data_IF_558800172949
#
_entry.id   IF_558800172949
#
_cell.length_a   1.000
_cell.length_b   1.000
_cell.length_c   1.000
_cell.angle_alpha   90.00
_cell.angle_beta   90.00
_cell.angle_gamma   90.00
#
_symmetry.space_group_name_H-M   'P 1'
#
loop_
_entity.id
_entity.type
_entity.pdbx_description
1 polymer ?
#
# COMPACT_ATOMS: atom_id res chain seq x y z
N UNK A 1 -7.43 -11.15 -7.30
CA UNK A 1 -6.06 -11.48 -8.44
C UNK A 1 -5.97 -12.67 -8.87
N UNK A 2 -5.88 -13.80 -7.95
CA UNK A 2 -5.47 -15.28 -8.46
C UNK A 2 -6.20 -15.71 -9.55
N UNK A 3 -7.28 -15.35 -9.35
CA UNK A 3 -8.36 -15.95 -10.40
C UNK A 3 -8.18 -15.39 -11.98
N UNK A 4 -7.71 -14.34 -11.61
CA UNK A 4 -7.40 -13.29 -13.34
C UNK A 4 -5.81 -13.58 -13.16
N UNK A 5 -4.88 -14.12 -12.57
CA UNK A 5 -3.45 -14.49 -13.11
C UNK A 5 -3.26 -15.78 -13.59
N UNK A 6 -4.32 -17.03 -13.38
CA UNK A 6 -4.32 -18.06 -13.84
C UNK A 6 -5.22 -18.02 -14.74
N UNK A 7 -5.81 -17.03 -15.63
CA UNK A 7 -6.52 -15.99 -16.81
C UNK A 7 -5.29 -15.88 -17.71
N UNK A 8 -4.51 -15.09 -16.98
CA UNK A 8 -3.64 -14.31 -17.94
C UNK A 8 -2.80 -14.76 -19.04
N UNK A 9 -2.87 -14.57 -20.19
CA UNK A 9 -1.80 -15.37 -21.19
C UNK A 9 -0.32 -14.90 -20.42
N UNK A 10 -0.48 -14.32 -19.96
CA UNK A 10 1.38 -13.61 -19.41
C UNK A 10 1.40 -14.16 -18.17
N UNK A 11 3.22 -14.63 -17.87
CA UNK A 11 3.44 -15.02 -16.28
C UNK A 11 3.05 -14.22 -15.09
N UNK A 12 2.69 -14.73 -14.35
CA UNK A 12 2.08 -13.43 -13.19
C UNK A 12 2.16 -14.30 -11.78
N UNK A 13 3.20 -13.21 -10.58
CA UNK A 13 4.19 -13.54 -9.64
C UNK A 13 3.03 -12.69 -8.54
N UNK A 14 2.46 -13.60 -7.83
CA UNK A 14 1.35 -13.48 -6.41
C UNK A 14 2.06 -14.01 -5.33
N UNK A 15 2.36 -12.83 -4.34
CA UNK A 15 2.72 -12.56 -3.50
C UNK A 15 1.80 -12.37 -2.46
N UNK A 16 1.55 -14.07 -1.94
CA UNK A 16 0.53 -13.77 -0.53
C UNK A 16 1.62 -14.25 0.74
N UNK A 17 0.86 -13.73 1.57
CA UNK A 17 1.45 -13.37 3.00
C UNK A 17 0.97 -14.59 4.18
N UNK A 18 1.25 -14.81 4.64
CA UNK A 18 1.30 -16.07 6.07
C UNK A 18 0.38 -15.59 6.78
N UNK A 19 0.45 -14.14 7.70
CA UNK A 19 0.20 -13.63 8.33
C UNK A 19 -1.66 -13.46 8.10
N UNK A 20 -1.76 -13.39 7.00
CA UNK A 20 -3.15 -12.54 6.04
C UNK A 20 -3.84 -13.86 6.07
N UNK A 21 -3.39 -14.96 6.07
CA UNK A 21 -4.43 -16.33 5.41
C UNK A 21 -6.09 -16.66 6.85
N UNK A 22 -5.55 -16.60 7.89
CA UNK A 22 -6.22 -16.45 8.78
C UNK A 22 -7.20 -15.26 8.96
N UNK A 23 -7.21 -13.94 8.16
CA UNK A 23 -8.05 -13.01 7.79
C UNK A 23 -9.52 -13.20 7.21
N UNK A 24 -10.97 -12.90 7.63
CA UNK A 24 -11.65 -13.20 7.37
C UNK A 24 -12.60 -11.94 6.55
N UNK A 25 -12.92 -12.04 5.59
CA UNK A 25 -14.09 -11.01 4.74
C UNK A 25 -14.86 -11.24 4.25
N UNK A 26 -15.93 -10.53 3.71
CA UNK A 26 -16.56 -11.01 2.86
C UNK A 26 -16.31 -11.35 1.16
N UNK A 27 -16.34 -12.95 1.48
CA UNK A 27 -16.44 -13.07 -0.46
C UNK A 27 -17.73 -13.27 -1.29
N UNK A 28 -17.88 -12.42 -1.89
CA UNK A 28 -18.70 -12.56 -3.49
C UNK A 28 -18.95 -14.00 -3.84
N UNK A 29 -19.87 -14.79 -3.61
CA UNK A 29 -20.27 -15.94 -3.73
C UNK A 29 -20.41 -16.11 -5.57
N UNK A 30 -20.86 -15.04 -6.30
CA UNK A 30 -20.43 -15.10 -7.94
C UNK A 30 -19.32 -14.83 -7.96
N UNK A 31 -19.07 -14.88 -9.74
CA UNK A 31 -17.58 -14.88 -9.60
C UNK A 31 -17.35 -13.47 -10.42
N UNK A 32 -16.48 -12.73 -9.49
CA UNK A 32 -15.74 -11.60 -10.04
C UNK A 32 -14.20 -11.71 -9.89
N UNK A 33 -13.70 -11.07 -11.17
CA UNK A 33 -12.33 -11.26 -11.42
C UNK A 33 -11.42 -9.39 -11.32
N UNK A 34 -10.53 -9.50 -10.04
CA UNK A 34 -10.06 -8.67 -9.79
C UNK A 34 -8.95 -7.94 -11.29
N UNK A 35 -8.67 -6.67 -11.00
CA UNK A 35 -7.69 -6.07 -12.23
C UNK A 35 -6.29 -6.95 -12.03
N UNK A 36 -5.53 -7.12 -12.51
CA UNK A 36 -4.36 -7.41 -12.28
C UNK A 36 -3.51 -5.96 -11.81
N UNK A 37 -3.65 -4.84 -12.35
CA UNK A 37 -2.85 -3.59 -12.41
C UNK A 37 -3.82 -3.00 -11.88
N UNK A 38 -3.37 -2.01 -11.10
CA UNK A 38 -4.09 -0.63 -10.70
C UNK A 38 -3.65 -0.64 -8.69
N UNK A 39 -4.03 0.52 -8.59
CA UNK A 39 -4.59 0.53 -7.05
C UNK A 39 -5.75 1.07 -6.85
N UNK A 40 -6.28 0.45 -5.30
CA UNK A 40 -7.27 0.74 -4.64
C UNK A 40 -7.30 1.80 -3.93
N UNK A 41 -8.29 2.73 -3.70
CA UNK A 41 -8.06 3.92 -2.13
C UNK A 41 -9.51 2.76 -1.10
N UNK A 42 -9.18 1.99 -0.35
CA UNK A 42 -9.66 1.15 0.83
C UNK A 42 -10.46 2.22 1.63
N UNK A 43 -9.39 3.10 2.41
CA UNK A 43 -10.02 4.12 3.12
C UNK A 43 -10.43 5.48 2.58
N UNK A 44 -11.36 6.18 2.09
CA UNK A 44 -11.32 7.84 2.13
C UNK A 44 -10.44 8.54 3.12
N UNK A 45 -9.59 9.84 2.71
CA UNK A 45 -9.44 10.46 3.50
C UNK A 45 -9.06 12.25 2.85
N UNK A 46 -8.51 12.70 3.81
CA UNK A 46 -7.83 14.50 2.91
C UNK A 46 -6.85 14.47 3.96
N UNK A 47 -6.50 14.21 4.55
CA UNK A 47 -4.89 15.10 5.43
C UNK A 47 -3.64 14.54 4.88
N UNK A 48 -3.91 13.22 4.68
CA UNK A 48 -2.93 12.40 4.44
C UNK A 48 -2.59 11.07 3.23
N UNK A 49 -1.81 10.89 2.54
CA UNK A 49 -2.38 9.14 1.82
C UNK A 49 -1.26 8.09 2.50
N UNK A 50 -1.74 7.08 3.23
CA UNK A 50 -0.93 5.78 3.39
C UNK A 50 -0.99 5.24 2.24
N UNK A 51 0.68 4.96 1.58
CA UNK A 51 0.11 3.53 0.54
C UNK A 51 0.81 2.45 0.91
N UNK A 52 0.00 1.55 1.39
CA UNK A 52 0.72 0.13 1.72
C UNK A 52 0.38 -1.06 0.81
N UNK A 53 0.47 -2.49 0.59
CA UNK A 53 0.68 -3.41 -0.13
C UNK A 53 0.24 -4.52 1.39
N UNK A 54 -0.11 -6.04 0.78
CA UNK A 54 -0.05 -6.98 1.65
C UNK A 54 -0.37 -6.50 3.59
N UNK A 55 0.00 -6.91 4.16
CA UNK A 55 -0.16 -6.71 5.42
C UNK A 55 0.37 -5.38 6.17
N UNK A 56 0.86 -4.46 5.15
CA UNK A 56 0.79 -3.02 5.57
C UNK A 56 -0.19 -2.15 5.42
N UNK A 57 -1.29 -2.83 4.29
CA UNK A 57 -2.54 -2.02 4.05
C UNK A 57 -3.32 -1.83 5.33
N UNK A 58 -3.12 -3.20 6.15
CA UNK A 58 -4.32 -3.44 7.22
C UNK A 58 -3.54 -2.64 8.55
N UNK A 59 -2.10 -2.53 8.60
CA UNK A 59 -1.41 -1.54 9.30
C UNK A 59 -1.81 0.23 8.87
N UNK A 60 -2.09 0.27 8.10
CA UNK A 60 -2.12 1.80 7.67
C UNK A 60 -3.67 1.90 7.83
N UNK A 61 -4.93 1.04 7.45
CA UNK A 61 -6.33 0.86 8.32
C UNK A 61 -6.61 1.02 9.88
N UNK A 62 -5.53 0.59 10.21
CA UNK A 62 -5.31 0.43 12.08
C UNK A 62 -4.74 1.79 12.51
N UNK A 63 -3.84 2.55 11.82
CA UNK A 63 -3.16 3.93 11.80
C UNK A 63 -4.21 5.10 11.46
N UNK A 64 -5.06 5.30 10.42
CA UNK A 64 -5.97 5.53 9.81
C UNK A 64 -7.13 5.90 11.07
N UNK A 65 -7.26 4.79 11.44
CA UNK A 65 -8.63 5.08 12.79
C UNK A 65 -8.01 5.74 13.78
N UNK A 66 -6.76 5.42 14.43
CA UNK A 66 -6.08 6.22 15.48
C UNK A 66 -5.83 7.49 15.49
N UNK A 67 -5.60 7.94 14.12
CA UNK A 67 -5.39 9.45 13.94
C UNK A 67 -6.85 9.90 13.62
N UNK A 68 -7.72 9.80 13.06
CA UNK A 68 -8.96 9.87 13.18
C UNK A 68 -9.99 10.34 14.87
N UNK A 69 -9.44 8.97 15.64
CA UNK A 69 -10.09 9.11 17.21
C UNK A 69 -9.08 10.43 17.84
N UNK A 70 -8.22 10.13 17.68
CA UNK A 70 -7.00 10.44 18.49
C UNK A 70 -6.44 12.38 18.04
N UNK A 71 -6.45 11.77 16.59
CA UNK A 71 -6.02 13.58 16.56
C UNK A 71 -6.77 14.37 15.17
N UNK A 72 -7.96 14.06 15.13
CA UNK A 72 -8.91 13.86 13.95
C UNK A 72 -8.43 14.33 12.61
N UNK A 73 -7.45 13.25 12.30
CA UNK A 73 -6.62 13.44 11.06
C UNK A 73 -7.25 12.17 10.22
N UNK A 74 -7.67 12.94 8.99
CA UNK A 74 -8.50 12.05 8.10
C UNK A 74 -7.23 11.38 7.30
N UNK A 75 -6.98 10.25 7.56
CA UNK A 75 -5.86 9.50 6.24
C UNK A 75 -6.68 8.38 5.14
N UNK A 76 -6.37 9.31 4.28
CA UNK A 76 -6.35 8.15 2.87
C UNK A 76 -5.72 7.11 3.24
N UNK A 77 -6.33 5.59 2.46
CA UNK A 77 -5.43 4.55 2.85
C UNK A 77 -5.62 4.08 1.35
N UNK A 78 -4.37 3.93 0.68
CA UNK A 78 -4.20 3.29 -0.81
C UNK A 78 -3.63 1.80 -0.86
N UNK A 79 -4.09 0.69 -1.18
CA UNK A 79 -3.59 -0.27 -1.44
C UNK A 79 -2.98 -0.83 -2.72
N UNK A 80 -1.85 -0.54 -2.82
CA UNK A 80 -0.68 -1.04 -4.23
C UNK A 80 -0.76 -2.61 -4.55
N UNK A 81 -2.31 -3.21 -4.84
CA UNK A 81 -2.91 -4.23 -4.79
C UNK A 81 -1.56 -5.43 -6.03
N UNK A 82 -1.62 -3.87 -7.17
CA UNK A 82 -0.31 -4.85 -8.12
C UNK A 82 1.08 -3.45 -8.02
N UNK A 83 2.30 -4.24 -7.75
CA UNK A 83 3.71 -4.21 -7.75
C UNK A 83 4.65 -3.89 -8.96
N UNK A 84 4.11 -4.34 -9.98
CA UNK A 84 5.00 -4.88 -11.38
C UNK A 84 3.67 -4.84 -12.42
N UNK A 85 3.10 -3.93 -13.20
CA UNK A 85 3.60 -2.23 -12.93
C UNK A 85 2.93 -1.66 -12.13
N UNK A 86 3.53 -0.80 -11.22
CA UNK A 86 3.08 0.24 -9.95
C UNK A 86 2.00 1.35 -10.94
N UNK A 87 0.45 1.41 -10.26
CA UNK A 87 -0.64 2.44 -10.21
C UNK A 87 0.17 4.05 -10.28
N UNK A 88 0.99 3.99 -11.66
CA UNK A 88 1.16 6.37 -11.38
C UNK A 88 0.10 6.67 -11.36
N UNK A 89 -0.99 7.10 -12.09
CA UNK A 89 -1.94 7.29 -12.03
C UNK A 89 -2.51 7.61 -10.57
N UNK A 90 -2.96 6.02 -10.32
CA UNK A 90 -3.43 5.99 -8.81
C UNK A 90 -2.79 7.03 -8.18
N UNK A 91 -1.27 6.89 -7.80
CA UNK A 91 -0.02 7.37 -6.83
C UNK A 91 -0.73 8.82 -7.15
N UNK A 92 -0.47 9.42 -7.97
CA UNK A 92 -0.66 10.82 -8.12
C UNK A 92 -2.08 11.55 -7.85
N UNK A 93 -3.02 10.74 -7.96
CA UNK A 93 -4.16 11.34 -7.65
C UNK A 93 -4.72 11.12 -6.06
N UNK A 94 -4.24 9.83 -5.89
CA UNK A 94 -4.24 10.03 -4.16
C UNK A 94 -3.00 11.41 -3.55
N UNK A 95 -1.95 11.47 -3.53
CA UNK A 95 -0.76 12.59 -3.77
C UNK A 95 -2.15 13.90 -3.57
N UNK A 96 -2.52 13.89 -5.18
CA UNK A 96 -3.46 15.46 -5.29
C UNK A 96 -4.32 15.44 -4.56
N UNK A 97 -5.25 14.23 -4.23
CA UNK A 97 -5.82 14.54 -3.07
C UNK A 97 -5.75 15.12 -1.72
N UNK A 98 -4.70 14.98 -0.74
CA UNK A 98 -3.59 14.94 0.25
C UNK A 98 -2.83 15.71 0.19
N UNK A 99 -2.00 16.20 -0.41
CA UNK A 99 -0.64 16.77 -0.59
C UNK A 99 -0.04 16.58 0.35
N UNK A 100 0.45 15.17 0.77
CA UNK A 100 1.50 14.84 2.13
C UNK A 100 0.82 12.98 1.85
N UNK A 101 2.15 12.37 1.79
CA UNK A 101 2.26 10.97 1.18
C UNK A 101 3.47 9.89 2.79
N UNK A 102 2.89 9.30 2.95
CA UNK A 102 3.48 8.38 3.92
C UNK A 102 3.58 6.65 2.77
N UNK A 103 4.38 6.27 2.68
CA UNK A 103 4.88 4.89 1.86
C UNK A 103 4.75 3.76 3.27
N UNK A 104 4.13 2.59 3.22
CA UNK A 104 4.29 1.72 4.37
C UNK A 104 4.39 0.30 3.83
N UNK A 105 5.77 0.10 4.18
CA UNK A 105 6.29 -1.65 3.81
C UNK A 105 6.79 -2.20 4.76
N UNK A 106 6.21 -4.04 4.92
CA UNK A 106 7.22 -4.58 5.66
C UNK A 106 8.48 -4.73 5.60
N UNK A 107 8.82 -4.88 4.18
CA UNK A 107 10.41 -5.08 3.78
C UNK A 107 11.07 -3.89 4.12
N UNK A 108 12.33 -4.55 4.24
CA UNK A 108 13.58 -3.70 3.63
C UNK A 108 13.42 -2.64 3.35
N UNK A 109 14.02 -0.93 3.22
CA UNK A 109 13.85 0.25 2.90
C UNK A 109 14.82 0.16 1.10
N UNK A 110 16.25 -0.78 1.84
CA UNK A 110 16.92 -0.10 -0.02
C UNK A 110 16.33 -1.00 -1.14
N UNK A 111 16.75 -0.43 -1.89
CA UNK A 111 15.84 -0.88 -3.14
C UNK A 111 14.26 -1.70 -2.93
N UNK A 112 13.49 -0.96 -2.61
CA UNK A 112 12.19 -1.55 -2.09
C UNK A 112 11.06 -0.88 -2.93
N UNK A 113 10.28 -1.63 -2.53
CA UNK A 113 9.06 -0.93 -3.64
C UNK A 113 8.68 0.59 -3.18
N UNK A 114 8.80 0.91 -1.78
CA UNK A 114 8.48 2.27 -1.31
C UNK A 114 9.40 3.23 -1.76
N UNK A 115 10.73 2.70 -2.77
CA UNK A 115 11.47 4.06 -3.23
C UNK A 115 10.77 4.29 -4.78
N UNK A 116 10.37 2.84 -5.09
CA UNK A 116 10.07 3.10 -6.67
C UNK A 116 8.81 4.14 -6.56
N UNK A 117 7.62 3.75 -5.44
CA UNK A 117 6.09 4.50 -5.12
C UNK A 117 6.73 6.27 -4.66
N UNK A 118 8.23 6.67 -4.12
CA UNK A 118 8.75 7.74 -4.05
C UNK A 118 9.15 8.40 -5.29
N UNK A 119 9.82 7.73 -5.92
CA UNK A 119 10.30 8.16 -7.12
C UNK A 119 9.51 8.49 -8.08
N UNK A 120 8.08 7.69 -8.25
CA UNK A 120 6.86 8.11 -9.04
C UNK A 120 5.84 9.44 -8.45
N UNK A 121 6.49 9.38 -7.18
CA UNK A 121 5.52 10.75 -6.10
C UNK A 121 6.12 11.69 -7.01
N UNK A 122 7.64 11.67 -6.43
CA UNK A 122 8.57 12.94 -7.15
C UNK A 122 8.32 13.28 -8.63
N UNK A 123 8.08 12.46 -9.48
CA UNK A 123 8.43 12.71 -11.10
C UNK A 123 7.45 12.94 -11.33
N UNK A 124 5.79 12.67 -10.99
CA UNK A 124 4.47 12.38 -11.52
C UNK A 124 3.89 14.03 -10.53
N UNK A 125 3.56 13.76 -8.89
CA UNK A 125 2.98 14.58 -8.17
C UNK A 125 3.78 15.32 -7.31
N UNK A 126 5.49 15.90 -7.80
CA UNK A 126 5.93 17.25 -7.03
C UNK A 126 5.19 17.78 -6.48
N UNK A 127 5.23 18.77 -7.50
CA UNK A 127 3.88 19.99 -7.26
C UNK A 127 2.73 20.14 -6.78
N UNK A 128 2.31 18.77 -6.54
CA UNK A 128 1.10 18.37 -5.46
C UNK A 128 1.68 18.24 -4.05
N UNK A 129 2.57 18.14 -3.52
CA UNK A 129 3.31 17.81 -2.04
C UNK A 129 3.66 19.13 -1.09
N UNK A 130 2.79 19.11 -0.13
CA UNK A 130 3.20 20.20 0.71
C UNK A 130 4.27 19.60 1.93
N UNK A 131 4.73 18.31 1.43
CA UNK A 131 5.75 18.00 2.41
C UNK A 131 6.19 16.84 1.97
N UNK A 132 7.85 16.91 2.19
CA UNK A 132 8.49 15.69 1.77
C UNK A 132 7.66 13.93 1.95
N UNK A 133 7.58 13.33 1.41
CA UNK A 133 6.90 11.90 1.33
C UNK A 133 8.03 11.32 2.20
N UNK A 134 7.29 10.72 3.06
CA UNK A 134 8.40 10.02 3.85
C UNK A 134 8.22 8.02 3.66
N UNK A 135 8.92 6.98 4.40
CA UNK A 135 9.10 6.04 4.41
C UNK A 135 8.49 5.16 5.66
N UNK A 136 7.88 4.14 6.43
CA UNK A 136 7.88 3.84 7.11
C UNK A 136 8.49 1.89 6.33
N UNK A 137 9.43 0.97 7.17
CA UNK A 137 10.01 -0.08 6.70
C UNK A 137 10.31 -0.85 7.61
N UNK A 138 10.85 -2.28 7.27
CA UNK A 138 11.53 -2.78 8.60
C UNK A 138 12.85 -2.29 8.49
N UNK A 139 13.75 -2.50 9.77
CA UNK A 139 15.16 -1.81 10.26
C UNK A 139 15.74 -2.85 8.81
N UNK A 140 17.13 -2.32 8.10
CA UNK A 140 17.78 -2.59 7.17
C UNK A 140 18.43 -3.82 8.23
N UNK A 141 17.87 -4.76 8.18
CA UNK A 141 18.83 -5.88 9.42
C UNK A 141 18.25 -6.98 8.95
N UNK A 142 18.79 -8.79 8.79
CA UNK A 142 18.21 -10.12 8.35
C UNK A 142 17.49 -10.19 9.81
N UNK A 143 16.50 -10.62 9.60
CA UNK A 143 14.98 -10.72 10.14
C UNK A 143 15.40 -11.75 11.68
N UNK A 144 15.74 -10.87 12.87
CA UNK A 144 15.77 -11.60 13.98
C UNK A 144 14.78 -13.16 14.77
N UNK A 145 15.64 -13.81 15.08
CA UNK A 145 14.62 -15.27 15.77
C UNK A 145 13.97 -14.20 17.06
N UNK A 146 14.38 -13.57 17.97
CA UNK A 146 13.59 -13.02 19.24
C UNK A 146 12.63 -12.22 19.31
N UNK A 147 11.77 -12.54 19.46
CA UNK A 147 10.41 -11.90 19.22
C UNK A 147 10.34 -10.22 19.77
N UNK A 148 11.41 -10.11 20.93
CA UNK A 148 11.48 -8.82 21.69
C UNK A 148 12.91 -7.92 19.99
N UNK A 149 13.21 -8.55 18.97
CA UNK A 149 14.04 -8.03 18.13
C UNK A 149 13.54 -7.78 16.91
N UNK A 150 12.35 -8.72 16.85
CA UNK A 150 11.37 -9.00 15.53
C UNK A 150 10.23 -7.69 15.24
#
# INVERSE_FOLDING_TARGET
>A
LLKSAVRSDDPVVIHEHENMYQFKGEVPDEEYLHPLEGSEVVREGTDVTLFGYNLSVHWCLQAADILSEEQRIEAQVVDLYSLSPLDREGIHKAVANTHNAVIVEEAEPVCGVGAEVMAIINEEAFFELDSAPIRVSAANVPMPFARNLE
#
